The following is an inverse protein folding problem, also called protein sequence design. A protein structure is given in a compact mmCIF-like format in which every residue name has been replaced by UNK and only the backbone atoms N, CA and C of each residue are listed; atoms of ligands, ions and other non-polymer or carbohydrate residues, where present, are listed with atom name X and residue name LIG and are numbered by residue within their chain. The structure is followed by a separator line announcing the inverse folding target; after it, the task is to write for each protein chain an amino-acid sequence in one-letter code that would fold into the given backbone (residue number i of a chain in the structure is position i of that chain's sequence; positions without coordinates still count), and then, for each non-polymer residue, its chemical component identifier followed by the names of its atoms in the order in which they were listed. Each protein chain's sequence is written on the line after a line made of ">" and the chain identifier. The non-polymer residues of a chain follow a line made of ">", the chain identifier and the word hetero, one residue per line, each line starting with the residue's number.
data_IF_926690311759
#
_entry.id   IF_926690311759
#
_cell.length_a   1.000
_cell.length_b   1.000
_cell.length_c   1.000
_cell.angle_alpha   90.00
_cell.angle_beta   90.00
_cell.angle_gamma   90.00
#
_symmetry.space_group_name_H-M   'P 1'
#
loop_
_entity.id
_entity.type
_entity.pdbx_description
1 polymer ?
#
# COMPACT_ATOMS: atom_id res chain seq x y z
N UNK A 1 -39.72 -0.45 43.83
CA UNK A 1 -38.59 0.74 43.61
C UNK A 1 -37.09 -0.42 43.57
N UNK A 2 -37.41 -0.66 42.08
CA UNK A 2 -35.53 -1.57 41.68
C UNK A 2 -34.81 -0.82 41.16
N UNK A 3 -33.13 -0.88 42.10
CA UNK A 3 -32.60 0.56 41.66
C UNK A 3 -31.83 0.13 40.18
N UNK A 4 -32.27 1.11 39.51
CA UNK A 4 -30.92 1.76 38.24
C UNK A 4 -29.60 1.04 38.51
N UNK A 5 -28.96 0.10 38.50
CA UNK A 5 -27.15 0.60 38.30
C UNK A 5 -26.34 0.60 37.36
N UNK A 6 -25.57 1.65 36.86
CA UNK A 6 -25.84 1.96 35.88
C UNK A 6 -24.44 1.23 34.80
N UNK A 7 -24.66 0.32 33.95
CA UNK A 7 -23.56 -0.48 33.39
C UNK A 7 -22.73 -0.01 32.93
N UNK A 8 -21.39 0.03 33.43
CA UNK A 8 -20.32 0.71 33.36
C UNK A 8 -20.40 0.45 31.51
N UNK A 9 -20.06 1.39 31.26
CA UNK A 9 -19.08 1.17 29.65
C UNK A 9 -17.67 1.12 29.88
N UNK A 10 -17.24 -0.51 29.24
CA UNK A 10 -16.22 -0.78 29.10
C UNK A 10 -15.83 -0.07 27.69
N UNK A 11 -14.97 1.45 27.96
CA UNK A 11 -14.12 1.46 26.72
C UNK A 11 -13.56 0.43 25.94
N UNK A 12 -13.32 -0.09 24.70
CA UNK A 12 -12.84 -0.78 24.16
C UNK A 12 -11.04 -0.55 24.80
N UNK A 13 -10.48 -1.35 25.43
CA UNK A 13 -9.23 -0.79 25.68
C UNK A 13 -8.71 -0.80 24.23
N UNK A 14 -8.12 0.28 23.75
CA UNK A 14 -7.02 0.80 22.57
C UNK A 14 -5.64 -0.25 22.67
N UNK A 15 -5.06 -1.39 21.98
CA UNK A 15 -4.34 -1.71 22.38
C UNK A 15 -3.17 -1.14 22.36
N UNK A 16 -2.00 -0.71 23.12
CA UNK A 16 -0.94 -0.36 23.32
C UNK A 16 -0.26 0.15 21.86
N UNK A 17 -0.02 0.96 21.49
CA UNK A 17 0.49 1.73 20.44
C UNK A 17 2.30 0.69 20.90
N UNK A 18 2.72 0.22 19.57
CA UNK A 18 3.77 -0.66 19.27
C UNK A 18 4.87 0.29 19.00
N UNK A 19 5.39 0.57 20.08
CA UNK A 19 6.78 1.15 19.81
C UNK A 19 7.75 0.65 19.14
N UNK A 20 8.07 0.72 17.69
CA UNK A 20 8.43 -0.30 16.88
C UNK A 20 9.87 -0.34 17.39
N UNK A 21 10.50 -1.72 17.97
CA UNK A 21 12.02 -2.49 18.16
C UNK A 21 11.65 -2.68 16.65
N UNK A 22 12.76 -2.93 15.62
CA UNK A 22 13.36 -3.46 14.98
C UNK A 22 13.32 -3.16 13.16
N UNK A 23 13.57 -3.00 12.20
CA UNK A 23 13.34 -2.51 10.56
C UNK A 23 12.00 -1.75 10.29
N UNK A 24 11.96 -0.83 9.85
CA UNK A 24 11.00 -0.18 9.24
C UNK A 24 9.91 -0.86 8.03
N UNK A 25 10.51 -2.13 7.46
CA UNK A 25 10.32 -3.25 6.96
C UNK A 25 10.28 -4.42 7.16
N UNK A 26 9.77 -5.53 6.33
CA UNK A 26 10.24 -6.96 6.36
C UNK A 26 10.13 -7.65 4.94
N UNK A 27 10.65 -8.46 4.25
CA UNK A 27 10.68 -8.78 3.38
C UNK A 27 10.79 -10.55 3.10
N UNK A 28 9.71 -11.00 3.51
CA UNK A 28 9.33 -12.63 2.91
C UNK A 28 9.73 -13.11 1.63
N UNK A 29 10.57 -14.31 1.49
CA UNK A 29 11.10 -14.58 0.42
C UNK A 29 10.52 -16.15 0.32
N UNK A 30 10.64 -16.97 -0.94
CA UNK A 30 10.38 -18.32 -1.25
C UNK A 30 11.59 -19.01 -0.90
N UNK A 31 12.79 -18.52 -1.08
CA UNK A 31 14.41 -18.71 -1.22
C UNK A 31 15.01 -17.44 -0.22
N UNK A 32 16.17 -18.43 0.33
CA UNK A 32 16.73 -17.91 1.08
C UNK A 32 17.73 -16.48 0.66
N UNK A 33 18.21 -15.13 1.08
CA UNK A 33 18.65 -14.33 0.67
C UNK A 33 19.83 -14.85 0.16
N UNK A 34 20.12 -14.32 -1.18
CA UNK A 34 21.40 -14.87 -2.18
C UNK A 34 21.29 -15.75 -2.74
N UNK A 35 20.02 -16.68 -2.66
CA UNK A 35 19.63 -18.10 -3.88
C UNK A 35 18.53 -17.06 -4.98
N UNK A 36 18.68 -17.28 -6.12
CA UNK A 36 17.89 -16.69 -7.16
C UNK A 36 16.38 -17.09 -6.71
N UNK A 37 15.41 -15.98 -6.87
CA UNK A 37 13.66 -16.34 -6.54
C UNK A 37 13.27 -17.19 -7.70
N UNK A 38 12.67 -17.87 -7.08
CA UNK A 38 11.59 -18.86 -8.12
C UNK A 38 11.23 -18.77 -9.20
N UNK A 39 10.26 -17.36 -9.09
CA UNK A 39 9.69 -16.66 -9.90
C UNK A 39 10.09 -14.91 -9.74
N UNK A 40 9.65 -14.65 -11.49
CA UNK A 40 9.88 -12.78 -11.50
C UNK A 40 9.20 -12.07 -10.54
N UNK A 41 8.25 -12.88 -9.52
CA UNK A 41 7.56 -11.99 -8.95
C UNK A 41 7.59 -11.28 -7.76
N UNK A 42 7.51 -9.87 -7.56
CA UNK A 42 7.77 -9.05 -6.64
C UNK A 42 6.24 -8.60 -5.91
N UNK A 43 5.77 -8.79 -4.72
CA UNK A 43 5.18 -7.88 -4.07
C UNK A 43 5.44 -7.04 -3.30
N UNK A 44 4.46 -5.52 -3.04
CA UNK A 44 4.45 -4.41 -1.98
C UNK A 44 3.48 -4.45 -1.48
N UNK A 45 3.56 -4.58 -0.30
CA UNK A 45 2.33 -3.98 0.38
C UNK A 45 3.02 -2.95 1.39
N UNK A 46 3.02 -1.16 1.06
CA UNK A 46 3.48 -0.07 1.48
C UNK A 46 2.71 0.44 2.67
N UNK A 47 1.72 0.03 2.44
CA UNK A 47 0.41 1.06 3.59
C UNK A 47 -0.20 -0.34 4.15
N UNK A 48 0.30 -1.34 4.53
CA UNK A 48 -0.61 -2.26 6.05
C UNK A 48 -0.19 -2.36 7.15
N UNK A 49 1.41 -1.09 7.18
CA UNK A 49 2.19 -1.03 8.67
C UNK A 49 1.28 -0.06 9.51
N UNK A 50 1.11 -0.67 10.60
CA UNK A 50 0.60 -0.07 11.83
C UNK A 50 1.12 -0.16 12.68
N UNK A 51 2.38 0.55 12.40
CA UNK A 51 2.85 1.26 14.14
C UNK A 51 3.09 2.67 13.88
N UNK A 52 3.12 2.92 15.12
CA UNK A 52 3.24 4.72 14.71
C UNK A 52 4.19 5.10 16.36
N UNK A 53 5.57 5.73 15.58
CA UNK A 53 6.76 5.59 16.30
C UNK A 53 6.20 6.87 17.76
N UNK A 54 7.05 7.06 18.69
CA UNK A 54 6.63 8.04 19.67
C UNK A 54 6.56 9.47 19.47
N UNK A 55 8.03 9.83 18.27
CA UNK A 55 7.65 11.23 18.13
C UNK A 55 6.34 11.72 17.23
N UNK A 56 5.99 10.54 16.74
CA UNK A 56 4.60 11.04 15.72
C UNK A 56 3.48 11.27 16.87
N UNK A 57 3.60 9.99 17.94
CA UNK A 57 2.26 10.35 18.67
C UNK A 57 2.62 11.66 19.68
N UNK A 58 3.66 11.97 19.78
CA UNK A 58 4.07 13.19 20.65
C UNK A 58 3.65 14.61 19.98
N UNK A 59 3.60 14.59 18.43
CA UNK A 59 3.23 15.44 17.86
C UNK A 59 1.25 15.64 17.10
N UNK A 60 1.32 14.23 17.25
CA UNK A 60 -0.68 13.95 16.41
C UNK A 60 -1.32 14.69 17.21
N UNK A 61 -3.16 15.12 16.83
CA UNK A 61 -3.97 15.82 17.68
C UNK A 61 -4.94 14.66 17.29
N UNK A 62 -4.82 13.56 16.22
CA UNK A 62 -6.18 12.83 16.48
C UNK A 62 -5.74 11.84 17.21
N UNK A 63 -6.97 11.09 17.46
CA UNK A 63 -7.21 10.20 17.80
C UNK A 63 -6.77 8.94 17.16
N UNK A 64 -5.74 7.74 17.12
CA UNK A 64 -5.27 6.86 16.54
C UNK A 64 -6.08 6.19 15.55
N UNK A 65 -7.87 6.07 16.17
CA UNK A 65 -8.19 5.32 14.76
C UNK A 65 -8.58 6.07 13.99
N UNK A 66 -8.67 7.43 13.82
CA UNK A 66 -8.34 8.57 12.93
C UNK A 66 -7.15 7.82 12.04
N UNK A 67 -6.07 8.13 12.49
CA UNK A 67 -4.54 7.43 11.71
C UNK A 67 -5.01 6.56 10.90
N UNK A 68 -5.29 5.20 11.79
CA UNK A 68 -5.92 4.29 10.98
C UNK A 68 -6.32 4.13 9.65
N UNK A 69 -7.58 4.60 10.06
CA UNK A 69 -8.57 4.75 8.49
C UNK A 69 -7.73 4.80 7.27
N UNK A 70 -6.69 5.90 7.09
CA UNK A 70 -5.54 5.80 6.03
C UNK A 70 -5.22 4.17 5.36
N UNK A 71 -4.84 3.71 6.38
CA UNK A 71 -4.22 2.10 6.70
C UNK A 71 -4.32 1.34 5.32
N UNK A 72 -4.05 0.50 4.52
CA UNK A 72 -4.58 -0.47 4.14
C UNK A 72 -4.60 -2.00 4.94
N UNK A 73 -5.29 -2.06 5.50
CA UNK A 73 -5.53 -2.85 6.76
C UNK A 73 -5.68 -4.06 6.05
N UNK A 74 -4.96 -5.76 6.91
CA UNK A 74 -4.80 -6.61 6.44
C UNK A 74 -4.65 -7.29 4.73
N UNK A 75 -4.28 -6.13 4.03
CA UNK A 75 -3.83 -6.16 2.67
C UNK A 75 -2.41 -7.01 2.76
N UNK A 76 -1.63 -7.06 3.20
CA UNK A 76 -0.23 -7.71 4.26
C UNK A 76 -0.83 -9.32 4.17
N UNK A 77 -1.84 -9.92 5.26
CA UNK A 77 -2.62 -10.84 5.67
C UNK A 77 -3.21 -11.29 4.00
N UNK A 78 -3.78 -10.70 3.24
CA UNK A 78 -4.29 -11.08 2.12
C UNK A 78 -2.99 -11.86 1.15
N UNK A 79 -1.84 -11.52 1.09
CA UNK A 79 -0.65 -11.74 0.01
C UNK A 79 0.46 -12.49 1.20
N UNK A 80 -0.07 -12.83 2.17
CA UNK A 80 0.73 -13.64 3.10
C UNK A 80 1.25 -14.87 2.60
N UNK A 81 0.39 -15.67 1.98
CA UNK A 81 0.87 -16.57 1.10
C UNK A 81 1.37 -16.76 -0.03
N UNK A 82 1.74 -15.28 -0.16
CA UNK A 82 2.15 -15.34 -1.75
C UNK A 82 3.84 -15.90 -1.45
N UNK A 83 4.70 -15.67 -0.54
CA UNK A 83 6.34 -16.50 -0.75
C UNK A 83 6.04 -18.49 -1.16
N UNK A 84 4.86 -19.16 -0.16
CA UNK A 84 4.94 -20.58 -0.52
C UNK A 84 4.65 -20.62 -1.98
N UNK A 85 4.50 -19.63 -2.66
CA UNK A 85 3.86 -20.18 -4.13
C UNK A 85 5.42 -18.82 -5.24
N UNK A 86 6.32 -18.67 -4.20
CA UNK A 86 7.53 -18.21 -4.80
C UNK A 86 7.78 -16.82 -5.31
N UNK A 87 7.03 -16.25 -4.84
CA UNK A 87 6.54 -14.31 -5.05
C UNK A 87 7.49 -13.83 -3.90
N UNK A 88 8.24 -12.67 -4.25
CA UNK A 88 8.70 -12.37 -2.71
C UNK A 88 8.20 -11.15 -2.33
N UNK A 89 7.57 -11.16 -1.17
CA UNK A 89 6.80 -9.94 -0.64
C UNK A 89 7.52 -8.41 0.14
N UNK A 90 7.21 -7.73 0.00
CA UNK A 90 7.91 -6.89 0.76
C UNK A 90 6.73 -5.88 1.47
N UNK A 91 6.88 -5.57 2.58
CA UNK A 91 5.56 -4.75 3.36
C UNK A 91 6.02 -3.81 4.54
N UNK A 92 5.81 -2.79 4.44
CA UNK A 92 6.00 -1.94 5.44
C UNK A 92 5.44 -2.20 7.40
N UNK A 93 6.23 -1.77 8.17
CA UNK A 93 5.84 -2.08 9.15
C UNK A 93 5.11 -0.50 10.16
N UNK A 94 6.08 0.13 9.63
CA UNK A 94 5.21 2.01 9.65
C UNK A 94 4.25 2.26 9.14
N UNK A 95 3.52 2.99 9.85
CA UNK A 95 1.82 3.54 8.96
C UNK A 95 2.14 4.58 7.85
N UNK A 96 1.54 4.44 7.04
CA UNK A 96 1.42 5.29 5.89
C UNK A 96 1.58 6.60 6.04
N UNK A 97 0.91 7.09 7.44
CA UNK A 97 0.43 8.36 7.94
C UNK A 97 1.86 8.95 9.02
N UNK A 98 2.59 8.14 9.01
CA UNK A 98 4.02 8.73 9.18
C UNK A 98 5.30 8.88 8.08
N UNK A 99 5.31 7.93 6.93
CA UNK A 99 5.99 8.31 6.26
C UNK A 99 5.09 7.48 4.45
N UNK A 100 4.75 8.01 3.91
CA UNK A 100 3.93 7.35 2.48
C UNK A 100 5.16 6.77 1.89
N UNK A 101 5.28 5.20 1.49
CA UNK A 101 6.15 4.74 1.12
C UNK A 101 6.15 4.19 -0.80
N UNK A 102 4.40 5.30 -1.19
CA UNK A 102 4.12 5.20 -2.28
C UNK A 102 4.02 6.90 -2.86
N UNK A 103 5.00 6.94 -2.49
CA UNK A 103 5.21 8.77 -2.65
C UNK A 103 6.23 9.36 -2.98
N UNK A 104 6.86 10.04 -3.71
CA UNK A 104 7.88 10.60 -3.96
C UNK A 104 8.48 11.11 -2.45
N UNK A 105 9.95 10.54 -1.76
CA UNK A 105 10.30 11.62 -0.52
C UNK A 105 10.32 12.19 -0.36
N UNK A 106 10.60 13.39 -1.59
CA UNK A 106 10.59 14.82 -0.75
C UNK A 106 9.31 15.65 -1.40
N UNK A 107 8.32 14.83 -1.95
CA UNK A 107 7.26 15.55 -1.98
C UNK A 107 6.07 16.06 -0.78
N UNK A 108 7.15 16.98 -0.59
CA UNK A 108 6.46 17.58 1.26
C UNK A 108 5.43 18.53 0.80
N UNK A 109 4.52 19.34 2.04
CA UNK A 109 3.81 20.25 1.78
C UNK A 109 4.58 20.91 3.01
N UNK A 110 5.20 22.61 2.00
CA UNK A 110 6.08 23.14 3.02
C UNK A 110 5.38 24.11 4.13
N UNK A 111 3.64 23.84 4.19
CA UNK A 111 3.14 24.45 4.81
C UNK A 111 2.84 24.12 6.13
N UNK A 112 3.30 22.45 6.17
CA UNK A 112 3.53 21.58 7.51
C UNK A 112 4.48 21.68 8.65
N UNK A 113 5.95 22.51 7.78
CA UNK A 113 7.15 22.62 8.58
C UNK A 113 7.08 24.00 8.86
N UNK A 114 8.19 24.19 10.18
CA UNK A 114 9.06 24.94 10.54
C UNK A 114 10.10 25.12 9.84
N UNK A 115 9.95 26.86 9.44
CA UNK A 115 11.27 26.97 8.60
C UNK A 115 10.95 26.97 7.46
N UNK A 116 11.69 27.04 6.72
CA UNK A 116 11.91 26.55 5.23
C UNK A 116 12.44 25.32 4.63
N UNK A 117 11.75 24.64 4.09
CA UNK A 117 12.09 23.45 3.18
C UNK A 117 13.02 23.95 2.23
N UNK A 118 14.09 22.94 2.12
CA UNK A 118 15.46 23.08 0.69
C UNK A 118 14.39 22.73 -0.48
N UNK A 119 14.93 23.41 -1.74
CA UNK A 119 13.94 23.67 -2.96
C UNK A 119 13.49 22.12 -3.59
N UNK A 120 14.44 21.49 -3.76
CA UNK A 120 14.37 19.52 -3.49
C UNK A 120 12.70 19.24 -2.47
N UNK A 121 13.10 19.70 -2.02
CA UNK A 121 11.93 19.50 -0.75
C UNK A 121 10.54 20.19 -0.75
N UNK A 122 10.30 20.76 -1.55
CA UNK A 122 9.27 21.38 -1.84
C UNK A 122 8.29 20.82 -2.60
N UNK A 123 7.33 20.35 -2.55
CA UNK A 123 6.53 19.32 -3.31
C UNK A 123 5.32 20.49 -3.71
N UNK A 124 5.04 20.16 -5.09
CA UNK A 124 3.80 21.75 -5.37
C UNK A 124 2.76 20.77 -6.43
N UNK A 125 2.49 19.54 -5.93
CA UNK A 125 1.49 18.70 -6.91
C UNK A 125 -0.04 19.01 -6.38
N UNK A 126 -1.16 18.95 -6.70
CA UNK A 126 -2.77 18.28 -6.41
C UNK A 126 -2.45 17.41 -5.64
N UNK A 127 -1.99 16.42 -5.49
CA UNK A 127 -1.78 15.70 -4.17
C UNK A 127 -1.00 16.33 -2.77
N UNK A 128 -0.21 17.00 -2.77
CA UNK A 128 0.50 18.28 -1.73
C UNK A 128 -0.88 19.25 -1.31
N UNK A 129 -0.85 19.42 -2.34
CA UNK A 129 -2.07 20.57 -1.91
C UNK A 129 -3.33 19.90 -1.25
N UNK A 130 -3.88 18.79 -1.86
CA UNK A 130 -5.01 17.79 -1.00
C UNK A 130 -4.08 17.07 0.64
N UNK A 131 -2.61 17.41 0.80
CA UNK A 131 -2.44 17.25 2.24
C UNK A 131 -2.24 15.42 2.24
N UNK A 132 -2.10 15.49 1.10
CA UNK A 132 -1.28 13.91 0.63
C UNK A 132 -0.16 13.31 -0.07
N UNK A 133 1.01 14.67 0.43
CA UNK A 133 2.50 14.28 0.08
C UNK A 133 2.76 13.33 1.21
N UNK A 134 4.40 13.26 0.85
CA UNK A 134 4.88 11.99 1.35
C UNK A 134 4.82 12.04 2.89
N UNK A 135 4.83 13.04 3.67
CA UNK A 135 4.59 12.93 5.11
C UNK A 135 3.12 13.22 4.94
N UNK A 136 1.53 12.71 4.83
CA UNK A 136 0.55 13.80 4.92
C UNK A 136 0.39 14.48 6.10
N UNK A 137 -0.08 15.59 5.37
CA UNK A 137 -0.91 16.91 6.38
C UNK A 137 -2.19 16.45 6.70
N UNK A 138 -3.17 15.84 6.44
CA UNK A 138 -4.45 15.44 6.34
C UNK A 138 -4.77 13.89 6.36
N UNK A 139 -5.58 13.24 7.23
CA UNK A 139 -6.29 12.27 7.49
C UNK A 139 -7.66 11.79 6.28
N UNK A 140 -7.93 11.03 5.90
CA UNK A 140 -8.67 10.38 5.51
C UNK A 140 -10.14 11.81 5.13
N UNK A 141 -10.22 12.06 6.45
CA UNK A 141 -11.69 12.86 6.45
C UNK A 141 -11.16 14.43 6.76
N UNK A 142 -10.33 14.81 5.68
CA UNK A 142 -9.49 15.94 5.76
C UNK A 142 -9.61 16.66 6.84
N UNK A 143 -8.95 15.98 7.88
CA UNK A 143 -8.34 16.49 9.40
C UNK A 143 -7.25 16.41 9.36
N UNK A 144 -6.36 17.91 9.78
CA UNK A 144 -5.10 17.87 10.47
C UNK A 144 -4.48 17.13 11.13
N UNK A 145 -3.31 15.69 10.37
CA UNK A 145 -2.99 15.19 11.52
C UNK A 145 -2.16 15.48 12.76
N UNK A 146 -1.03 16.59 12.14
CA UNK A 146 0.07 16.99 13.28
C UNK A 146 -0.73 18.40 14.13
N UNK A 147 -0.66 18.53 15.61
CA UNK A 147 -0.86 19.42 16.23
C UNK A 147 0.11 20.62 16.50
N UNK A 148 1.31 20.68 15.66
CA UNK A 148 2.55 21.83 15.66
C UNK A 148 2.56 21.38 14.12
N UNK A 149 3.84 22.23 13.26
CA UNK A 149 4.71 22.13 12.59
C UNK A 149 5.85 20.98 12.82
N UNK A 150 5.91 20.35 11.94
CA UNK A 150 7.47 19.53 11.80
C UNK A 150 8.59 20.12 11.41
N UNK A 151 9.56 20.15 12.04
CA UNK A 151 11.03 20.47 11.45
C UNK A 151 11.66 19.56 9.98
N UNK A 152 12.28 20.34 9.43
CA UNK A 152 12.86 19.40 8.04
C UNK A 152 13.95 18.40 9.22
N UNK A 153 14.66 18.34 10.00
CA UNK A 153 15.25 17.12 10.67
C UNK A 153 14.24 16.23 10.64
N UNK A 154 13.05 16.35 11.21
CA UNK A 154 12.02 15.07 11.46
C UNK A 154 11.68 14.53 10.30
N UNK A 155 11.62 15.49 9.27
CA UNK A 155 11.02 15.00 8.32
C UNK A 155 12.43 13.59 7.40
N UNK A 156 13.61 14.41 7.48
CA UNK A 156 15.22 13.69 6.77
C UNK A 156 15.30 12.19 7.90
N UNK A 157 15.04 12.30 9.38
CA UNK A 157 14.90 11.39 9.89
C UNK A 157 13.72 10.08 9.43
N UNK A 158 12.52 10.33 9.08
CA UNK A 158 11.54 9.38 8.25
C UNK A 158 11.98 9.04 7.28
N UNK A 159 12.88 9.12 6.65
CA UNK A 159 12.84 9.15 4.74
C UNK A 159 14.11 8.19 4.87
N UNK A 160 15.18 9.03 5.74
CA UNK A 160 16.26 7.33 5.84
C UNK A 160 15.95 6.65 6.68
N UNK A 161 15.05 6.16 7.80
CA UNK A 161 14.58 5.42 8.71
C UNK A 161 13.79 4.16 7.70
N UNK A 162 12.92 5.10 7.01
CA UNK A 162 11.91 4.23 6.74
C UNK A 162 11.82 4.16 4.76
N UNK A 163 11.86 5.36 4.24
CA UNK A 163 11.68 5.53 2.93
C UNK A 163 12.53 4.77 2.14
N UNK A 164 13.89 5.39 2.11
CA UNK A 164 15.06 5.30 1.46
C UNK A 164 15.29 3.71 1.82
N UNK A 165 15.23 3.11 3.19
CA UNK A 165 15.53 1.30 3.20
C UNK A 165 14.63 0.31 2.64
N UNK A 166 13.20 1.50 2.67
CA UNK A 166 12.16 0.05 2.14
C UNK A 166 12.74 0.38 0.48
N UNK A 167 12.52 1.25 -0.42
CA UNK A 167 13.42 1.20 -1.73
C UNK A 167 14.25 0.56 -1.88
N UNK A 168 15.46 1.10 -1.42
CA UNK A 168 16.28 0.28 -1.82
C UNK A 168 16.41 -1.64 -1.76
N UNK A 169 15.61 -1.94 -0.38
CA UNK A 169 15.89 -3.24 -0.50
C UNK A 169 14.16 -3.44 -1.54
N UNK A 170 13.19 -2.93 -1.88
CA UNK A 170 12.14 -3.26 -3.44
C UNK A 170 13.83 -2.94 -4.22
N UNK A 171 14.24 -2.25 -4.24
CA UNK A 171 15.08 -2.01 -5.63
C UNK A 171 15.96 -3.51 -6.29
N UNK A 172 16.24 -4.45 -4.62
CA UNK A 172 17.18 -5.11 -4.87
C UNK A 172 16.25 -6.48 -4.97
N UNK A 173 15.11 -6.64 -4.83
CA UNK A 173 14.29 -7.75 -4.91
C UNK A 173 14.19 -7.84 -6.37
N UNK A 174 13.13 -6.32 -6.99
CA UNK A 174 13.20 -6.54 -8.46
C UNK A 174 14.59 -6.98 -9.10
N UNK A 175 15.95 -6.60 -8.40
CA UNK A 175 17.39 -7.04 -9.70
C UNK A 175 17.67 -8.17 -8.93
N UNK A 176 17.01 -8.87 -8.34
CA UNK A 176 17.18 -10.47 -8.15
C UNK A 176 16.34 -10.87 -9.34
N UNK A 177 15.23 -10.62 -9.12
CA UNK A 177 13.91 -10.82 -10.18
C UNK A 177 14.27 -11.22 -11.34
N UNK A 178 14.90 -9.91 -12.02
CA UNK A 178 15.62 -9.77 -13.52
C UNK A 178 16.90 -10.63 -13.81
N UNK A 179 17.67 -10.49 -12.37
CA UNK A 179 18.89 -11.44 -12.94
C UNK A 179 18.48 -12.54 -13.00
N UNK A 180 17.86 -13.42 -12.58
CA UNK A 180 17.51 -14.55 -12.51
C UNK A 180 16.51 -15.39 -13.73
N UNK A 181 15.47 -14.12 -14.07
CA UNK A 181 14.17 -14.53 -15.22
C UNK A 181 14.36 -13.28 -16.17
N UNK A 182 15.24 -12.70 -16.13
CA UNK A 182 15.35 -11.65 -17.53
C UNK A 182 13.97 -10.95 -17.77
N UNK A 183 13.46 -10.72 -16.40
CA UNK A 183 12.25 -9.56 -16.24
C UNK A 183 12.14 -9.63 -14.73
N UNK A 184 11.29 -8.40 -14.23
CA UNK A 184 11.01 -8.31 -12.50
C UNK A 184 9.12 -8.45 -12.99
N UNK A 185 8.18 -8.93 -12.54
CA UNK A 185 6.90 -8.69 -12.26
C UNK A 185 6.09 -7.81 -10.80
N UNK A 186 5.99 -6.52 -10.63
CA UNK A 186 6.16 -5.89 -9.60
C UNK A 186 4.48 -5.85 -9.02
N UNK A 187 3.58 -6.68 -8.08
CA UNK A 187 2.21 -6.21 -7.78
C UNK A 187 2.28 -5.19 -6.61
N UNK A 188 1.83 -3.86 -6.75
CA UNK A 188 1.71 -2.86 -5.58
C UNK A 188 0.70 -2.81 -5.13
N UNK A 189 0.51 -3.58 -3.81
CA UNK A 189 -1.42 -4.31 -3.28
C UNK A 189 -1.44 -2.83 -2.38
N UNK A 190 -2.68 -2.86 -2.54
CA UNK A 190 -3.36 -1.52 -2.03
C UNK A 190 -5.02 -1.91 -1.28
N UNK A 191 -5.16 -1.62 -0.86
CA UNK A 191 -6.91 -1.24 -0.57
C UNK A 191 -7.48 -0.08 -0.31
N UNK A 192 -8.59 0.44 -1.30
CA UNK A 192 -9.32 1.62 -1.33
C UNK A 192 -10.84 1.50 -0.44
N UNK A 193 -11.27 2.71 -0.33
CA UNK A 193 -12.36 3.28 0.90
C UNK A 193 -13.65 2.57 -0.14
N UNK A 194 -14.40 1.84 0.55
CA UNK A 194 -15.71 1.70 -0.58
C UNK A 194 -16.63 3.22 -0.97
N UNK A 195 -16.18 4.48 -0.66
CA UNK A 195 -16.73 5.61 -0.95
C UNK A 195 -15.98 5.78 -2.29
N UNK A 196 -14.55 5.69 -2.43
CA UNK A 196 -14.42 5.59 -3.42
C UNK A 196 -14.14 4.87 -4.83
N UNK A 197 -15.03 3.72 -4.57
CA UNK A 197 -15.15 2.65 -5.56
C UNK A 197 -16.56 2.59 -6.36
N UNK A 198 -17.41 3.85 -5.72
CA UNK A 198 -19.00 3.97 -5.91
C UNK A 198 -19.24 5.10 -7.35
N UNK A 199 -17.90 6.00 -6.74
CA UNK A 199 -17.47 6.98 -8.39
C UNK A 199 -17.49 6.23 -9.50
N UNK A 200 -16.89 4.64 -9.75
CA UNK A 200 -16.37 4.41 -10.56
C UNK A 200 -17.57 3.41 -11.56
N UNK A 201 -17.73 2.77 -12.28
CA UNK A 201 -18.38 2.25 -13.41
C UNK A 201 -17.10 1.06 -13.64
N UNK A 202 -17.61 -0.59 -13.13
CA UNK A 202 -16.64 -1.25 -13.99
C UNK A 202 -17.74 -1.73 -15.65
N UNK A 203 -16.91 -2.45 -16.36
CA UNK A 203 -17.46 -2.85 -17.55
C UNK A 203 -18.89 -4.12 -16.62
N UNK A 204 -20.18 -3.41 -17.59
CA UNK A 204 -21.63 -4.15 -16.82
C UNK A 204 -22.31 -3.23 -15.74
N UNK A 205 -21.42 -1.62 -15.57
CA UNK A 205 -21.75 -0.82 -14.43
C UNK A 205 -22.10 -1.06 -13.27
N UNK A 206 -22.22 -0.12 -12.21
CA UNK A 206 -21.81 0.01 -10.54
C UNK A 206 -20.63 0.25 -10.20
N UNK A 207 -20.71 0.23 -8.97
CA UNK A 207 -19.01 0.13 -8.09
C UNK A 207 -18.41 -0.53 -8.56
N UNK A 208 -17.02 -0.79 -8.79
CA UNK A 208 -15.59 -1.72 -8.93
C UNK A 208 -15.70 -2.50 -7.52
N UNK A 209 -15.10 -3.38 -7.77
CA UNK A 209 -14.43 -4.42 -6.32
C UNK A 209 -13.10 -4.04 -6.53
N UNK A 210 -12.45 -4.22 -7.48
CA UNK A 210 -11.12 -3.97 -7.84
C UNK A 210 -10.80 -2.84 -9.15
N UNK A 211 -9.75 -1.96 -8.64
CA UNK A 211 -8.99 -1.56 -9.37
C UNK A 211 -7.54 -1.33 -9.76
N UNK A 212 -7.09 -1.79 -11.66
CA UNK A 212 -5.87 -2.23 -12.01
C UNK A 212 -5.23 -0.79 -12.05
N UNK A 213 -3.95 -0.55 -12.02
CA UNK A 213 -3.83 1.51 -12.27
C UNK A 213 -1.94 0.96 -12.65
N UNK A 214 -2.22 0.62 -13.91
CA UNK A 214 -0.92 0.28 -14.77
C UNK A 214 -0.46 1.66 -15.90
N UNK A 215 -0.67 2.86 -15.04
CA UNK A 215 -0.65 4.26 -15.04
C UNK A 215 -0.94 4.59 -16.90
N UNK A 216 -1.83 3.93 -16.79
CA UNK A 216 -2.49 4.18 -18.42
C UNK A 216 -2.02 3.52 -19.33
N UNK A 217 -0.82 2.56 -19.12
CA UNK A 217 0.05 1.16 -20.17
C UNK A 217 0.84 1.83 -19.93
N UNK A 218 1.46 2.84 -19.05
CA UNK A 218 3.09 3.07 -18.94
C UNK A 218 4.22 2.12 -17.89
N UNK A 219 3.07 1.47 -17.26
CA UNK A 219 3.83 0.48 -16.33
C UNK A 219 3.79 -1.24 -16.13
N UNK A 220 3.58 -1.34 -17.13
CA UNK A 220 3.55 -3.15 -17.54
C UNK A 220 2.61 -3.16 -19.20
N UNK A 221 3.18 -4.31 -19.36
CA UNK A 221 2.57 -4.84 -20.69
C UNK A 221 1.36 -4.67 -21.07
N UNK A 222 -0.14 -4.53 -21.94
CA UNK A 222 -1.15 -4.72 -22.06
C UNK A 222 -1.62 -6.60 -21.77
N UNK A 223 -0.38 -7.45 -22.09
CA UNK A 223 -0.45 -8.66 -21.82
C UNK A 223 -0.85 -8.82 -20.45
N UNK A 224 0.06 -8.61 -19.59
CA UNK A 224 0.00 -8.62 -18.23
C UNK A 224 -0.87 -7.89 -17.33
N UNK A 225 -1.16 -6.72 -18.04
CA UNK A 225 -2.62 -5.96 -16.42
C UNK A 225 -4.18 -7.04 -17.64
N UNK A 226 -4.07 -7.56 -18.80
CA UNK A 226 -5.21 -7.91 -19.42
C UNK A 226 -4.98 -9.50 -18.84
N UNK A 227 -3.76 -9.94 -18.13
CA UNK A 227 -4.08 -11.09 -17.66
C UNK A 227 -4.81 -11.25 -16.64
N UNK A 228 -4.36 -10.64 -15.56
CA UNK A 228 -5.01 -10.10 -14.23
C UNK A 228 -6.21 -9.46 -14.18
N UNK A 229 -6.63 -8.58 -14.80
CA UNK A 229 -7.86 -8.51 -15.48
C UNK A 229 -8.83 -9.50 -15.75
N UNK A 230 -8.68 -10.75 -16.13
CA UNK A 230 -9.16 -11.75 -17.03
C UNK A 230 -9.48 -12.42 -15.86
N UNK A 231 -8.54 -12.99 -14.52
CA UNK A 231 -8.49 -13.77 -14.05
C UNK A 231 -8.93 -13.47 -12.40
N UNK A 232 -9.46 -12.24 -12.26
CA UNK A 232 -10.03 -11.53 -11.40
C UNK A 232 -11.71 -11.41 -11.70
N UNK A 233 -12.02 -11.35 -12.82
CA UNK A 233 -13.21 -11.27 -13.42
C UNK A 233 -13.54 -12.75 -13.51
N UNK A 234 -13.20 -13.92 -13.63
CA UNK A 234 -13.92 -14.69 -13.34
C UNK A 234 -13.22 -15.62 -12.13
N UNK A 235 -13.03 -15.07 -11.06
CA UNK A 235 -13.01 -15.14 -9.88
C UNK A 235 -14.42 -14.23 -9.50
N UNK A 236 -15.33 -13.64 -10.10
CA UNK A 236 -16.74 -12.94 -10.14
C UNK A 236 -16.33 -11.32 -9.78
N UNK A 237 -15.14 -10.77 -9.83
CA UNK A 237 -14.74 -9.56 -9.46
C UNK A 237 -14.97 -8.44 -10.67
N UNK A 238 -15.71 -6.77 -10.22
CA UNK A 238 -16.26 -6.06 -11.32
C UNK A 238 -14.64 -5.29 -11.23
N UNK A 239 -13.97 -5.39 -11.79
CA UNK A 239 -12.92 -4.58 -12.35
C UNK A 239 -12.70 -3.56 -12.92
N UNK A 240 -11.83 -2.43 -12.90
CA UNK A 240 -11.60 -1.16 -13.38
C UNK A 240 -10.69 -0.61 -13.78
N UNK A 241 -9.97 0.10 -14.74
CA UNK A 241 -8.61 0.29 -14.98
C UNK A 241 -8.34 2.02 -14.60
N UNK A 242 -7.24 2.09 -14.38
CA UNK A 242 -6.69 3.42 -13.71
C UNK A 242 -8.30 4.56 -13.33
N UNK A 243 -9.10 4.26 -12.74
CA UNK A 243 -9.98 5.12 -11.95
C UNK A 243 -10.31 4.31 -11.00
N UNK A 244 -10.54 5.36 -10.02
CA UNK A 244 -9.68 6.28 -9.87
C UNK A 244 -8.32 6.48 -9.58
N UNK A 245 -7.86 5.09 -9.37
CA UNK A 245 -6.29 5.23 -9.24
C UNK A 245 -5.76 4.66 -10.57
N UNK A 246 -4.51 5.53 -11.16
CA UNK A 246 -3.87 4.83 -12.54
C UNK A 246 -2.69 4.01 -11.69
N UNK A 247 -2.35 4.20 -10.59
CA UNK A 247 -0.97 3.63 -9.80
C UNK A 247 0.04 4.88 -9.62
N UNK A 248 0.51 4.93 -8.01
CA UNK A 248 1.54 5.79 -7.17
C UNK A 248 2.46 5.78 -7.89
N UNK A 249 3.06 6.28 -6.89
CA UNK A 249 5.18 6.09 -7.13
C UNK A 249 5.74 5.04 -7.63
N UNK A 250 5.10 3.82 -6.97
CA UNK A 250 5.47 2.42 -6.97
C UNK A 250 6.14 1.82 -8.50
N UNK A 251 4.57 1.91 -9.05
CA UNK A 251 4.15 2.00 -10.53
C UNK A 251 4.87 2.96 -11.30
N UNK A 252 4.85 3.94 -11.13
CA UNK A 252 5.71 5.43 -11.73
C UNK A 252 7.34 5.16 -11.91
N UNK A 253 7.41 4.67 -11.03
CA UNK A 253 8.51 4.40 -10.73
C UNK A 253 9.66 3.49 -11.16
N UNK A 254 8.92 1.59 -10.96
CA UNK A 254 9.64 0.83 -10.90
C UNK A 254 8.88 0.36 -12.09
N UNK A 255 7.60 0.60 -12.74
CA UNK A 255 7.14 0.34 -14.05
C UNK A 255 7.78 0.95 -14.99
N UNK A 256 9.07 0.25 -15.62
CA UNK A 256 9.69 0.38 -17.12
C UNK A 256 9.79 -0.61 -17.57
N UNK A 257 8.95 -1.01 -18.54
CA UNK A 257 8.60 -2.48 -18.91
C UNK A 257 9.69 -2.29 -20.40
N UNK A 258 10.05 -1.66 -21.42
CA UNK A 258 11.28 -1.30 -22.09
C UNK A 258 12.69 -1.70 -21.34
N UNK A 259 12.96 -1.73 -19.12
CA UNK A 259 13.68 -2.22 -18.89
C UNK A 259 13.72 -3.17 -18.33
N UNK A 260 12.34 -4.10 -18.79
CA UNK A 260 12.48 -5.22 -18.48
C UNK A 260 11.48 -5.17 -16.73
N UNK A 261 11.40 -4.05 -16.39
CA UNK A 261 10.30 -4.11 -14.75
C UNK A 261 8.82 -3.49 -15.48
N UNK A 262 8.12 -4.96 -14.92
CA UNK A 262 6.33 -4.29 -15.23
C UNK A 262 6.12 -4.42 -13.85
N UNK A 263 5.29 -3.10 -13.78
CA UNK A 263 4.50 -2.77 -12.17
C UNK A 263 3.27 -2.74 -12.42
N UNK A 264 2.19 -3.33 -11.36
CA UNK A 264 0.74 -3.40 -11.66
C UNK A 264 0.17 -2.81 -10.56
N UNK A 265 -0.55 -1.85 -9.88
CA UNK A 265 -1.61 -1.63 -9.01
C UNK A 265 -2.23 -2.52 -8.84
N UNK A 266 -2.51 -3.02 -7.48
CA UNK A 266 -3.83 -3.26 -7.38
C UNK A 266 -4.90 -2.53 -6.20
N UNK A 267 -5.98 -2.45 -6.65
CA UNK A 267 -6.74 -1.52 -5.31
C UNK A 267 -8.25 -2.20 -4.61
N UNK A 268 -7.90 -2.97 -3.22
CA UNK A 268 -8.86 -3.71 -3.60
C UNK A 268 -10.23 -2.93 -2.57
N UNK A 269 -11.27 -2.82 -3.16
CA UNK A 269 -12.32 -2.58 -2.20
C UNK A 269 -12.42 -2.73 -0.47
N UNK A 270 -11.91 -2.35 0.13
CA UNK A 270 -12.45 -2.52 1.86
C UNK A 270 -13.81 -3.25 2.37
N UNK A 271 -14.50 -3.02 1.36
CA UNK A 271 -16.12 -3.76 2.19
C UNK A 271 -16.29 -5.21 1.39
N UNK A 272 -15.31 -5.86 0.66
CA UNK A 272 -15.13 -7.06 0.22
C UNK A 272 -14.23 -7.65 1.73
N UNK A 273 -13.67 -7.37 2.75
CA UNK A 273 -12.99 -8.57 3.73
C UNK A 273 -13.20 -7.54 4.71
N UNK A 274 -13.45 -5.86 5.16
CA UNK A 274 -13.70 -5.53 6.41
C UNK A 274 -14.82 -5.07 6.49
N UNK A 275 -15.38 -4.61 7.74
CA UNK A 275 -15.70 -3.40 8.38
C UNK A 275 -15.29 -2.63 7.99
N UNK A 276 -15.10 -1.07 7.38
CA UNK A 276 -14.26 0.28 7.27
C UNK A 276 -14.72 0.85 8.60
N UNK A 277 -15.58 0.85 9.75
CA UNK A 277 -15.88 1.72 10.38
C UNK A 277 -15.11 1.02 11.90
N UNK A 278 -15.65 -0.24 11.76
CA UNK A 278 -15.60 -1.22 13.22
C UNK A 278 -13.71 -1.63 12.89
N UNK A 279 -13.23 -1.65 11.56
CA UNK A 279 -11.97 -2.67 10.98
C UNK A 279 -11.58 -4.00 11.48
N UNK A 280 -12.83 -4.17 11.59
CA UNK A 280 -12.97 -5.62 12.29
C UNK A 280 -12.88 -6.52 10.63
N UNK A 281 -12.35 -7.49 10.15
CA UNK A 281 -12.18 -8.22 9.32
C UNK A 281 -13.61 -9.02 9.30
N UNK A 282 -14.22 -9.13 8.11
CA UNK A 282 -15.26 -9.79 7.76
C UNK A 282 -14.83 -11.56 7.33
N UNK A 283 -15.73 -11.81 6.26
CA UNK A 283 -15.29 -13.66 6.16
C UNK A 283 -14.88 -13.48 4.73
N UNK A 284 -15.39 -12.48 4.28
CA UNK A 284 -14.09 -12.09 2.67
C UNK A 284 -12.88 -11.83 2.68
N UNK A 285 -12.33 -11.67 3.82
CA UNK A 285 -11.00 -11.54 4.54
C UNK A 285 -10.39 -13.15 3.72
N UNK A 286 -11.27 -14.21 4.35
CA UNK A 286 -10.49 -16.10 3.74
C UNK A 286 -11.00 -15.61 2.16
N UNK A 287 -11.82 -15.24 1.46
CA UNK A 287 -11.95 -15.29 0.01
C UNK A 287 -11.24 -14.32 -0.83
N UNK A 288 -11.08 -13.16 -0.62
CA UNK A 288 -9.95 -12.64 -1.00
C UNK A 288 -8.28 -13.34 -0.83
N UNK A 289 -8.07 -13.85 0.31
CA UNK A 289 -6.96 -14.46 0.82
C UNK A 289 -6.93 -15.43 -0.49
N UNK A 290 -8.11 -16.51 -0.35
CA UNK A 290 -7.56 -17.44 -1.52
C UNK A 290 -7.25 -17.09 -2.97
N UNK A 291 -8.52 -16.42 -3.19
CA UNK A 291 -7.92 -15.82 -4.67
C UNK A 291 -6.74 -15.01 -4.69
N UNK A 292 -5.72 -14.34 -4.16
CA UNK A 292 -4.89 -13.64 -4.81
C UNK A 292 -3.69 -14.67 -4.26
N UNK A 293 -4.01 -16.05 -3.57
CA UNK A 293 -3.18 -17.11 -3.72
C UNK A 293 -3.50 -17.51 -5.48
N UNK A 294 -4.87 -17.55 -5.90
CA UNK A 294 -4.66 -18.31 -7.44
C UNK A 294 -4.61 -17.46 -8.34
N UNK A 295 -4.86 -16.17 -8.11
CA UNK A 295 -3.85 -15.09 -8.94
C UNK A 295 -2.39 -15.25 -8.77
N UNK A 296 -1.88 -15.40 -7.84
CA UNK A 296 -0.34 -15.29 -7.75
C UNK A 296 0.16 -17.18 -8.28
N UNK A 297 -0.61 -17.83 -8.01
CA UNK A 297 -0.19 -19.34 -9.06
C UNK A 297 -0.38 -19.11 -10.04
N UNK A 298 -1.41 -18.10 -11.12
CA UNK A 298 -1.09 -17.89 -12.51
C UNK A 298 -0.25 -17.04 -13.01
N UNK A 299 0.33 -16.02 -12.10
CA UNK A 299 1.72 -14.92 -12.06
C UNK A 299 3.15 -15.94 -12.32
N UNK A 300 2.61 -16.48 -11.24
CA UNK A 300 3.80 -17.38 -10.80
C UNK A 300 4.60 -18.79 -11.95
N UNK A 301 3.33 -18.77 -12.76
CA UNK A 301 3.21 -19.34 -14.06
C UNK A 301 3.16 -19.24 -16.00
N UNK A 302 3.66 -17.46 -15.47
CA UNK A 302 3.51 -16.48 -16.49
C UNK A 302 4.82 -16.86 -17.51
N UNK A 303 5.15 -17.53 -18.49
CA UNK A 303 6.04 -17.50 -19.19
C UNK A 303 6.76 -15.38 -19.85
N UNK A 304 7.69 -15.44 -19.06
CA UNK A 304 8.25 -13.98 -19.01
C UNK A 304 8.78 -14.26 -20.85
N UNK A 305 8.62 -14.68 -21.85
CA UNK A 305 8.82 -14.39 -22.56
C UNK A 305 7.47 -13.53 -23.46
N UNK A 306 6.24 -13.74 -22.56
CA UNK A 306 5.01 -13.19 -23.08
C UNK A 306 5.02 -11.81 -22.54
N UNK A 307 6.15 -11.32 -21.92
CA UNK A 307 5.87 -9.50 -21.63
C UNK A 307 7.05 -9.13 -21.94
N UNK A 308 7.81 -9.73 -23.16
CA UNK A 308 8.73 -9.47 -23.65
C UNK A 308 8.57 -8.10 -24.82
#
# INVERSE_FOLDING_TARGET
>A
MSAWRPIAANAPETPPLETLEGPAFEVARAAPAGVAPPTPLVFASPHSGGAYPPDMIAAVRLPLEALRASEDAFVDQIIAGAPRLGATVIRARFARSYIDLNREPWEMDPAMFDGDLPEYARGQSARVAAGLGAIPRLAGEGRPIYARKLTFAEASERVELAHRPYHDALDRQLAAARGAHGLAILIDWHSMPAAAARGQRAKGGGACDIVLGDRFGAACSPRLIGLVERELEALGYRVARNAPYAGGYTTEHYGRPAKRTHALQIEINRALYMNETTREPTEGLATLTADAETLTRVLAGLDAAELK
#
